data_IF_906735726536
#
_entry.id   IF_906735726536
#
_cell.length_a   1.000
_cell.length_b   1.000
_cell.length_c   1.000
_cell.angle_alpha   90.00
_cell.angle_beta   90.00
_cell.angle_gamma   90.00
#
_symmetry.space_group_name_H-M   'P 1'
#
loop_
_entity.id
_entity.type
_entity.pdbx_description
1 polymer ?
#
# COMPACT_ATOMS: atom_id res chain seq x y z
N UNK A 1 -2.76 16.95 21.44
CA UNK A 1 -1.92 18.46 21.31
C UNK A 1 -1.12 18.29 20.20
N UNK A 2 -2.18 18.97 19.04
CA UNK A 2 -0.86 19.45 17.99
C UNK A 2 -0.60 20.91 18.14
N UNK A 3 0.47 21.19 17.87
CA UNK A 3 1.63 22.49 17.96
C UNK A 3 0.71 23.39 16.94
N UNK A 4 0.00 24.07 17.34
CA UNK A 4 -0.56 25.32 15.97
C UNK A 4 0.77 26.10 16.21
N UNK A 5 1.28 25.76 15.25
CA UNK A 5 2.40 27.10 15.02
C UNK A 5 1.74 28.20 14.65
N UNK A 6 1.45 29.31 15.16
CA UNK A 6 0.66 30.57 14.75
C UNK A 6 1.81 30.95 13.51
N UNK A 7 1.08 31.39 12.05
CA UNK A 7 1.78 32.28 11.33
C UNK A 7 2.17 31.73 9.76
N UNK A 8 2.16 30.42 9.31
CA UNK A 8 2.53 29.80 8.03
C UNK A 8 1.33 28.48 7.90
N UNK A 9 1.67 28.29 6.35
CA UNK A 9 0.43 27.11 5.98
C UNK A 9 1.73 26.27 6.29
N UNK A 10 1.10 24.95 6.79
CA UNK A 10 1.63 23.83 7.74
C UNK A 10 0.46 22.34 6.61
N UNK A 11 1.14 21.49 6.99
CA UNK A 11 0.58 20.14 6.49
C UNK A 11 0.79 18.85 7.16
N UNK A 12 -0.72 18.13 7.58
CA UNK A 12 -0.55 16.73 8.71
C UNK A 12 -0.44 15.99 7.71
N UNK A 13 0.60 15.21 7.83
CA UNK A 13 0.45 13.87 7.01
C UNK A 13 -0.63 12.74 7.60
N UNK A 14 -1.62 11.99 6.60
CA UNK A 14 -2.24 10.85 7.24
C UNK A 14 -1.86 9.68 6.13
N UNK A 15 -2.34 8.39 7.45
CA UNK A 15 -1.81 7.39 6.47
C UNK A 15 -2.07 6.79 5.43
N UNK A 16 -1.13 6.54 4.69
CA UNK A 16 -1.11 6.00 2.86
C UNK A 16 -2.97 4.74 3.37
N UNK A 17 -3.29 4.95 2.44
CA UNK A 17 -4.73 4.18 1.95
C UNK A 17 -4.55 3.37 0.14
N UNK A 18 -5.18 2.10 0.56
CA UNK A 18 -5.30 1.65 -1.23
C UNK A 18 -3.74 0.88 -1.21
N UNK A 19 -2.45 0.91 -0.21
CA UNK A 19 -1.81 0.28 -0.47
C UNK A 19 -1.62 -0.98 -1.45
N UNK A 20 -0.78 -1.48 -2.40
CA UNK A 20 -1.05 -2.54 -3.23
C UNK A 20 0.80 -2.93 -3.14
N UNK A 21 1.40 -4.07 -3.72
CA UNK A 21 2.49 -4.34 -4.38
C UNK A 21 2.78 -2.69 -5.32
N UNK A 22 2.90 -1.94 -5.59
CA UNK A 22 3.56 -0.79 -6.97
C UNK A 22 2.54 0.06 -6.87
N UNK A 23 1.57 0.30 -5.66
CA UNK A 23 1.14 2.05 -5.64
C UNK A 23 0.62 1.65 -4.54
N UNK A 24 -0.21 3.45 -4.28
CA UNK A 24 -0.24 3.97 -2.83
C UNK A 24 -0.92 4.59 -2.84
N UNK A 25 -2.17 5.52 -2.23
CA UNK A 25 -2.80 6.69 -1.84
C UNK A 25 -2.27 7.55 -0.81
N UNK A 26 -1.26 8.03 -0.99
CA UNK A 26 -1.20 9.05 0.30
C UNK A 26 -1.83 9.98 0.55
N UNK A 27 -2.61 10.61 1.65
CA UNK A 27 -3.64 11.32 1.54
C UNK A 27 -3.00 12.75 3.20
N UNK A 28 -3.05 13.56 3.21
CA UNK A 28 -2.80 14.86 4.32
C UNK A 28 -4.05 15.55 4.44
N UNK A 29 -3.39 16.81 5.07
CA UNK A 29 -4.75 17.72 5.83
C UNK A 29 -3.62 18.61 5.23
N UNK A 30 -3.75 19.98 4.85
CA UNK A 30 -3.39 20.97 4.63
C UNK A 30 -4.08 22.27 5.02
N UNK A 31 -3.56 23.26 6.07
CA UNK A 31 -4.12 24.35 6.62
C UNK A 31 -3.35 25.71 6.00
N UNK A 32 -3.93 26.95 6.36
CA UNK A 32 -3.03 28.28 6.50
C UNK A 32 -3.83 29.24 7.23
N UNK A 33 -3.83 30.13 8.31
CA UNK A 33 -3.93 30.78 8.99
C UNK A 33 -4.12 32.00 8.51
N UNK A 34 -3.28 32.24 7.49
CA UNK A 34 -3.58 33.48 7.01
C UNK A 34 -4.49 33.70 5.64
N UNK A 35 -5.17 32.71 5.15
CA UNK A 35 -5.61 33.10 3.50
C UNK A 35 -5.34 33.93 2.57
N UNK A 36 -5.20 32.22 1.72
CA UNK A 36 -3.89 32.36 0.59
C UNK A 36 -4.37 31.05 -0.42
N UNK A 37 -2.89 31.23 -1.24
CA UNK A 37 -2.57 30.01 -1.74
C UNK A 37 -1.57 29.25 -1.51
N UNK A 38 -2.01 27.94 -0.95
CA UNK A 38 -0.85 27.34 -0.37
C UNK A 38 -0.52 26.19 -1.80
N UNK A 39 0.96 26.13 -1.90
CA UNK A 39 1.71 24.89 -2.39
C UNK A 39 1.51 23.90 -1.94
N UNK A 40 1.41 22.92 -2.03
CA UNK A 40 1.61 21.46 -1.28
C UNK A 40 1.89 20.35 -2.54
N UNK A 41 2.71 19.42 -2.15
CA UNK A 41 3.45 18.03 -2.32
C UNK A 41 3.31 16.96 -1.02
N UNK A 42 3.68 15.56 -1.95
CA UNK A 42 4.18 14.96 -1.03
C UNK A 42 5.37 14.34 -1.41
N UNK A 43 6.29 14.12 -0.68
CA UNK A 43 7.71 13.33 -0.71
C UNK A 43 7.77 12.04 0.21
N UNK A 44 8.05 11.10 -0.64
CA UNK A 44 8.28 9.35 -0.49
C UNK A 44 9.36 9.00 -1.03
N UNK A 45 9.63 7.78 -0.24
CA UNK A 45 10.78 6.98 -0.48
C UNK A 45 10.94 6.02 0.24
N UNK A 46 12.17 5.10 -0.11
CA UNK A 46 12.67 3.81 1.04
C UNK A 46 13.38 4.52 1.60
N UNK A 47 13.76 5.56 2.19
CA UNK A 47 14.67 6.08 2.95
C UNK A 47 14.08 7.43 3.55
N UNK A 48 14.34 8.07 5.23
CA UNK A 48 13.69 9.58 5.64
C UNK A 48 14.69 10.34 4.56
N UNK A 49 15.15 10.09 3.67
CA UNK A 49 15.87 11.10 2.56
C UNK A 49 14.99 11.37 1.50
N UNK A 50 13.99 10.42 1.41
CA UNK A 50 12.76 10.33 0.92
C UNK A 50 13.34 10.20 -0.76
N UNK A 51 13.82 11.46 -1.56
CA UNK A 51 14.37 11.07 -2.78
C UNK A 51 13.19 11.04 -4.10
N UNK A 52 12.10 11.11 -3.57
CA UNK A 52 11.04 11.42 -4.70
C UNK A 52 9.71 12.24 -4.34
N UNK A 53 9.12 13.30 -5.16
CA UNK A 53 7.59 14.17 -4.70
C UNK A 53 6.96 13.63 -5.81
N UNK A 54 5.70 14.45 -5.94
CA UNK A 54 4.25 14.48 -6.58
C UNK A 54 5.29 15.78 -7.12
N UNK A 55 4.06 15.87 -7.82
CA UNK A 55 3.84 16.94 -8.70
C UNK A 55 3.18 18.05 -7.82
N UNK A 56 3.93 19.22 -7.64
CA UNK A 56 3.59 20.75 -6.91
C UNK A 56 1.86 21.10 -7.15
N UNK A 57 0.98 21.18 -6.38
CA UNK A 57 -0.58 21.72 -6.21
C UNK A 57 -0.72 22.90 -5.85
N UNK A 58 -1.29 23.26 -6.60
CA UNK A 58 -1.96 25.21 -5.71
C UNK A 58 -3.49 24.46 -5.01
N UNK A 59 -3.42 25.39 -3.98
CA UNK A 59 -4.91 25.23 -2.66
C UNK A 59 -5.21 26.25 -2.63
N UNK A 60 -5.99 26.80 -2.82
CA UNK A 60 -6.65 28.38 -2.29
C UNK A 60 -7.41 27.80 -1.20
N UNK A 61 -6.98 28.62 0.15
CA UNK A 61 -7.44 28.29 1.34
C UNK A 61 -8.23 29.67 1.76
N UNK A 62 -9.20 29.85 2.33
CA UNK A 62 -9.95 31.27 2.80
C UNK A 62 -11.04 31.23 3.81
N UNK A 63 -10.92 29.97 4.34
CA UNK A 63 -12.04 29.61 5.41
C UNK A 63 -10.93 29.22 6.69
N UNK A 64 -9.83 29.06 6.72
CA UNK A 64 -8.80 29.10 8.06
C UNK A 64 -8.88 27.11 8.66
N UNK A 65 -9.74 26.59 7.45
CA UNK A 65 -10.01 25.21 7.83
C UNK A 65 -9.11 23.90 7.60
N UNK A 66 -8.88 22.84 7.52
CA UNK A 66 -8.39 21.81 6.99
C UNK A 66 -8.71 21.20 6.16
N UNK A 67 -7.89 21.38 5.10
CA UNK A 67 -8.36 20.93 3.50
C UNK A 67 -7.71 19.45 2.88
N UNK A 68 -8.44 18.57 2.96
CA UNK A 68 -7.72 17.08 2.69
C UNK A 68 -7.52 16.97 1.29
N UNK A 69 -6.05 16.49 1.43
CA UNK A 69 -5.50 16.36 -0.03
C UNK A 69 -5.29 14.94 -0.15
N UNK A 70 -4.86 14.47 -1.69
CA UNK A 70 -4.46 13.11 -1.51
C UNK A 70 -3.73 13.14 -2.73
N UNK A 71 -2.45 12.22 -2.95
CA UNK A 71 -2.10 11.84 -4.17
C UNK A 71 -1.60 10.28 -4.32
N UNK A 72 -1.70 9.67 -5.41
CA UNK A 72 -1.79 8.96 -6.10
C UNK A 72 -0.12 8.23 -6.61
N UNK A 73 0.53 7.40 -5.99
CA UNK A 73 1.55 7.25 -5.77
C UNK A 73 1.90 5.73 -6.60
N UNK A 74 2.59 5.60 -7.66
CA UNK A 74 2.68 4.35 -8.36
C UNK A 74 4.52 4.38 -8.86
N UNK A 75 4.97 2.73 -9.03
CA UNK A 75 6.26 2.55 -9.46
C UNK A 75 6.66 2.30 -8.24
N UNK A 76 5.92 1.64 -6.75
CA UNK A 76 6.78 1.52 -5.91
C UNK A 76 6.93 -0.21 -5.73
N UNK A 77 8.05 -0.24 -4.98
CA UNK A 77 8.61 -1.51 -5.50
C UNK A 77 7.93 -2.57 -4.02
N UNK A 78 7.37 -4.11 -4.44
CA UNK A 78 6.61 -4.95 -3.68
C UNK A 78 7.59 -5.23 -2.21
N UNK A 79 7.12 -5.49 -1.14
CA UNK A 79 7.50 -5.39 -0.03
C UNK A 79 8.16 -4.61 0.83
N UNK A 80 8.10 -3.40 0.59
CA UNK A 80 9.42 -2.44 0.78
C UNK A 80 8.70 -1.54 1.60
N UNK A 81 8.89 -1.11 2.63
CA UNK A 81 8.53 0.47 3.38
C UNK A 81 9.29 1.42 2.71
N UNK A 82 8.17 1.87 2.67
CA UNK A 82 8.27 3.78 2.21
C UNK A 82 8.32 4.78 3.42
N UNK A 83 8.72 5.67 3.43
CA UNK A 83 8.79 7.27 4.17
C UNK A 83 7.77 7.96 3.00
N UNK A 84 6.57 8.42 4.03
CA UNK A 84 6.29 9.86 3.11
C UNK A 84 5.70 10.89 4.37
N UNK A 85 5.98 12.12 3.44
CA UNK A 85 5.50 13.18 3.81
C UNK A 85 4.77 14.48 3.21
N UNK A 86 3.72 15.29 3.72
CA UNK A 86 3.01 16.04 3.11
C UNK A 86 3.92 17.46 3.31
N UNK A 87 4.45 18.42 2.56
CA UNK A 87 4.95 19.78 2.47
C UNK A 87 3.59 20.56 1.76
N UNK A 88 3.46 22.11 2.52
CA UNK A 88 2.78 22.74 2.63
C UNK A 88 4.23 24.25 2.14
N UNK A 89 3.68 25.07 1.46
CA UNK A 89 4.76 26.33 1.08
C UNK A 89 3.92 27.14 0.71
N UNK A 90 3.74 28.49 2.13
CA UNK A 90 2.94 29.45 2.03
C UNK A 90 3.74 30.29 3.42
N UNK A 91 4.67 31.83 3.25
CA UNK A 91 5.56 31.75 2.25
C UNK A 91 7.04 30.75 2.50
N UNK A 92 6.83 30.14 4.11
CA UNK A 92 7.97 28.92 3.95
C UNK A 92 7.46 27.81 3.53
N UNK A 93 8.44 27.00 3.34
CA UNK A 93 7.77 25.23 3.05
C UNK A 93 7.91 24.88 4.44
N UNK A 94 6.73 24.23 5.37
CA UNK A 94 6.73 23.55 6.49
C UNK A 94 5.86 22.38 5.93
N UNK A 95 6.82 20.78 6.69
CA UNK A 95 6.14 19.10 6.20
C UNK A 95 6.02 19.15 7.48
N UNK A 96 4.87 17.73 7.17
CA UNK A 96 4.17 17.75 8.44
C UNK A 96 5.12 16.26 8.60
N UNK A 97 4.45 15.64 9.73
CA UNK A 97 5.34 14.69 10.67
C UNK A 97 5.68 13.27 9.47
N UNK A 98 6.70 12.34 9.37
CA UNK A 98 7.07 11.65 8.52
C UNK A 98 6.25 9.77 8.98
N UNK A 99 5.65 9.96 7.89
CA UNK A 99 4.59 8.52 8.45
C UNK A 99 5.33 7.08 7.29
N UNK A 100 4.78 6.09 7.55
CA UNK A 100 5.13 5.20 6.52
C UNK A 100 4.05 4.04 6.47
N UNK A 101 4.56 3.20 5.30
CA UNK A 101 3.30 2.42 5.16
C UNK A 101 4.78 1.15 3.94
N UNK A 102 3.74 0.11 4.25
CA UNK A 102 4.38 -1.10 2.90
C UNK A 102 3.77 -1.70 2.67
N UNK A 103 4.16 -1.57 1.28
CA UNK A 103 3.94 -2.34 0.42
C UNK A 103 3.66 -3.62 0.02
N UNK A 104 2.34 -4.72 -0.59
CA UNK A 104 2.43 -6.10 -0.31
C UNK A 104 3.55 -6.62 -1.01
N UNK A 105 4.06 -7.55 -0.47
CA UNK A 105 4.89 -8.68 -1.42
C UNK A 105 4.46 -9.02 -2.75
N UNK A 106 5.05 -8.96 -3.88
CA UNK A 106 4.17 -9.12 -4.95
C UNK A 106 4.62 -11.38 -5.23
N UNK A 107 4.49 -11.86 -3.79
CA UNK A 107 3.64 -12.65 -4.14
C UNK A 107 1.79 -12.77 -4.35
N UNK A 108 1.66 -12.77 -5.38
CA UNK A 108 0.40 -13.09 -5.98
C UNK A 108 -0.10 -14.05 -5.19
N UNK A 109 -1.24 -13.95 -4.43
CA UNK A 109 -1.41 -14.78 -3.08
C UNK A 109 -2.04 -16.05 -3.55
N UNK A 110 -1.06 -17.40 -3.63
CA UNK A 110 -1.26 -18.70 -3.92
C UNK A 110 -2.28 -18.65 -2.85
N UNK A 111 -2.97 -18.33 -2.87
CA UNK A 111 -4.60 -19.05 -2.24
C UNK A 111 -4.68 -20.62 -2.68
N UNK A 112 -3.84 -21.27 -1.70
CA UNK A 112 -3.77 -22.81 -1.90
C UNK A 112 -5.33 -22.95 -0.68
N UNK A 113 -5.88 -22.58 -1.74
CA UNK A 113 -7.20 -23.27 -0.55
C UNK A 113 -7.08 -24.82 -0.52
N UNK A 114 -5.95 -24.76 0.83
CA UNK A 114 -6.62 -26.46 1.29
C UNK A 114 -7.93 -26.80 1.46
N UNK A 115 -8.45 -26.98 -0.15
CA UNK A 115 -9.44 -28.05 0.27
C UNK A 115 -9.33 -28.76 1.52
N UNK A 116 -10.40 -28.33 2.76
CA UNK A 116 -10.01 -29.71 3.93
C UNK A 116 -10.82 -30.75 3.22
N UNK A 117 -9.76 -31.98 2.61
CA UNK A 117 -9.99 -33.31 1.65
C UNK A 117 -10.04 -33.91 3.58
N UNK A 118 -11.96 -34.04 3.38
CA UNK A 118 -12.63 -34.45 4.34
C UNK A 118 -11.64 -36.59 3.82
N UNK A 119 -10.89 -36.17 4.71
CA UNK A 119 -10.59 -37.62 4.86
C UNK A 119 -11.69 -38.48 4.50
N UNK A 120 -11.40 -39.44 3.95
CA UNK A 120 -11.90 -40.42 3.62
C UNK A 120 -12.15 -40.70 4.68
N UNK A 121 -13.24 -41.13 5.82
CA UNK A 121 -12.85 -41.99 7.18
C UNK A 121 -12.49 -43.57 6.88
N UNK A 122 -11.09 -43.44 6.91
CA UNK A 122 -10.97 -44.91 6.34
C UNK A 122 -11.92 -46.16 7.75
N UNK A 123 -12.84 -46.41 6.84
CA UNK A 123 -14.10 -47.18 8.00
C UNK A 123 -12.70 -48.70 7.76
N UNK A 124 -12.44 -49.25 9.08
CA UNK A 124 -11.18 -50.19 9.54
C UNK A 124 -12.30 -51.46 8.86
N UNK A 125 -13.35 -51.40 8.08
CA UNK A 125 -14.35 -52.72 8.03
C UNK A 125 -14.58 -52.67 6.41
N UNK A 126 -14.20 -52.48 5.95
CA UNK A 126 -13.84 -52.47 3.97
C UNK A 126 -13.07 -53.13 3.77
N UNK A 127 -13.10 -54.79 4.26
CA UNK A 127 -11.92 -55.78 3.33
C UNK A 127 -12.68 -55.94 2.12
N UNK A 128 -12.17 -55.31 0.98
CA UNK A 128 -12.50 -56.07 -0.27
C UNK A 128 -12.24 -54.85 -1.35
N UNK A 129 -11.00 -54.36 -1.66
CA UNK A 129 -10.84 -53.89 -2.99
C UNK A 129 -9.52 -54.80 -3.46
N UNK A 130 -9.31 -55.92 -4.07
CA UNK A 130 -8.55 -56.47 -5.31
C UNK A 130 -8.02 -54.80 -6.46
N UNK A 131 -6.85 -54.17 -6.65
CA UNK A 131 -7.41 -53.39 -7.55
C UNK A 131 -7.02 -54.62 -9.10
N UNK A 132 -7.67 -54.71 -9.66
CA UNK A 132 -8.01 -55.36 -11.06
C UNK A 132 -7.22 -54.06 -11.83
N UNK A 133 -5.90 -53.62 -11.93
CA UNK A 133 -5.61 -52.56 -13.05
C UNK A 133 -5.20 -53.64 -14.43
N UNK A 134 -6.48 -53.22 -14.94
CA UNK A 134 -6.60 -53.34 -16.49
C UNK A 134 -5.92 -51.78 -17.18
N UNK A 135 -4.60 -52.41 -16.77
CA UNK A 135 -3.22 -51.36 -17.78
C UNK A 135 -3.61 -52.26 -19.30
N UNK A 136 -4.30 -51.58 -20.32
CA UNK A 136 -4.11 -51.77 -21.68
C UNK A 136 -3.09 -50.73 -22.16
N UNK A 137 -1.64 -50.53 -22.18
CA UNK A 137 -0.92 -50.18 -22.85
C UNK A 137 0.64 -50.09 -22.84
N UNK A 138 0.73 -51.46 -23.78
CA UNK A 138 1.79 -52.55 -24.07
C UNK A 138 2.73 -51.53 -24.16
N UNK A 139 3.99 -51.09 -23.57
CA UNK A 139 5.13 -50.79 -24.52
C UNK A 139 6.39 -52.06 -24.78
N UNK A 140 6.20 -52.85 -25.72
CA UNK A 140 7.29 -53.59 -26.45
C UNK A 140 8.16 -53.29 -26.87
N UNK A 141 9.51 -52.58 -26.40
CA UNK A 141 10.93 -52.85 -26.68
C UNK A 141 11.16 -54.00 -27.69
N UNK A 142 11.03 -54.09 -29.22
CA UNK A 142 11.86 -55.58 -30.05
C UNK A 142 13.34 -55.48 -29.68
N UNK A 143 14.17 -56.53 -29.96
CA UNK A 143 15.80 -56.96 -29.32
C UNK A 143 16.15 -56.98 -30.80
#
# INVERSE_FOLDING_TARGET
>A
MALVIAGCAGGVTMPANGVTDTTATVKGLIFDPADGTVSYWFEYGATKSYGSETTHRSLVINDRDNHPVSEDLSGLGPGTTYHCRVCAKEPVTVCGADRKFTTSGGASQLSITAEPALYPDFDPAVSDWTPSIRARSAYRLFP
#
